data_IF_550011037606
#
_entry.id   IF_550011037606
#
_cell.length_a   1.000
_cell.length_b   1.000
_cell.length_c   1.000
_cell.angle_alpha   90.00
_cell.angle_beta   90.00
_cell.angle_gamma   90.00
#
_symmetry.space_group_name_H-M   'P 1'
#
loop_
_entity.id
_entity.type
_entity.pdbx_description
1 polymer ?
#
# COMPACT_ATOMS: atom_id res chain seq x y z
N UNK A 1 32.78 6.99 28.90
CA UNK A 1 33.78 6.16 27.11
C UNK A 1 34.79 5.02 27.90
N UNK A 2 34.08 4.17 28.04
CA UNK A 2 34.64 2.68 27.84
C UNK A 2 33.61 1.71 27.88
N UNK A 3 32.87 1.69 26.70
CA UNK A 3 31.84 0.24 26.45
C UNK A 3 31.65 -0.18 25.17
N UNK A 4 32.95 0.58 23.94
CA UNK A 4 33.20 0.66 22.63
C UNK A 4 33.95 -0.41 22.08
N UNK A 5 35.02 -1.52 22.92
CA UNK A 5 35.80 -2.43 22.30
C UNK A 5 35.42 -3.56 22.38
N UNK A 6 34.48 -4.45 23.00
CA UNK A 6 34.44 -5.58 22.67
C UNK A 6 33.17 -6.16 22.08
N UNK A 7 32.19 -5.47 21.33
CA UNK A 7 31.52 -5.81 20.22
C UNK A 7 32.33 -5.88 18.69
N UNK A 8 33.65 -5.00 18.60
CA UNK A 8 34.41 -5.64 17.27
C UNK A 8 34.34 -6.78 17.02
N UNK A 9 35.31 -7.35 17.85
CA UNK A 9 36.37 -8.42 17.65
C UNK A 9 35.38 -10.08 17.59
N UNK A 10 34.46 -9.99 17.72
CA UNK A 10 33.27 -11.19 17.86
C UNK A 10 32.48 -11.62 15.91
N UNK A 11 32.68 -10.27 15.40
CA UNK A 11 31.79 -10.37 13.92
C UNK A 11 33.05 -10.27 12.73
N UNK A 12 34.12 -10.97 13.64
CA UNK A 12 35.39 -11.28 12.24
C UNK A 12 35.07 -12.69 11.77
N UNK A 13 35.04 -13.60 12.77
CA UNK A 13 35.06 -14.92 12.17
C UNK A 13 33.95 -16.12 11.35
N UNK A 14 32.67 -15.37 11.07
CA UNK A 14 31.39 -15.82 10.66
C UNK A 14 30.82 -15.21 9.35
N UNK A 15 31.89 -13.94 8.78
CA UNK A 15 31.79 -13.00 7.97
C UNK A 15 31.84 -13.17 6.92
N UNK A 16 33.36 -14.31 6.68
CA UNK A 16 33.39 -14.21 4.97
C UNK A 16 32.55 -15.36 4.10
N UNK A 17 32.36 -16.55 5.23
CA UNK A 17 31.80 -17.76 4.48
C UNK A 17 29.84 -17.86 3.45
N UNK A 18 29.31 -16.53 3.63
CA UNK A 18 28.19 -16.37 3.41
C UNK A 18 27.76 -15.22 2.71
N UNK A 19 28.98 -14.68 2.22
CA UNK A 19 28.59 -13.45 1.19
C UNK A 19 28.62 -14.02 0.03
N UNK A 20 29.26 -15.34 -0.50
CA UNK A 20 29.88 -16.08 -1.75
C UNK A 20 28.18 -16.47 -1.80
N UNK A 21 27.56 -16.98 -1.05
CA UNK A 21 26.15 -17.79 -1.08
C UNK A 21 25.09 -16.95 -1.10
N UNK A 22 24.80 -15.75 -0.74
CA UNK A 22 24.48 -14.80 -1.04
C UNK A 22 23.95 -14.30 -2.45
N UNK A 23 25.25 -13.94 -2.41
CA UNK A 23 25.57 -13.85 -4.21
C UNK A 23 25.09 -14.38 -5.02
N UNK A 24 25.03 -15.69 -5.01
CA UNK A 24 24.14 -16.98 -6.18
C UNK A 24 22.67 -16.80 -5.68
N UNK A 25 22.54 -16.36 -4.73
CA UNK A 25 21.15 -16.42 -4.55
C UNK A 25 19.88 -15.42 -5.24
N UNK A 26 20.51 -14.49 -5.36
CA UNK A 26 20.10 -13.55 -5.93
C UNK A 26 20.63 -13.18 -7.30
N UNK A 27 20.96 -14.02 -8.03
CA UNK A 27 21.65 -13.90 -9.99
C UNK A 27 21.16 -12.80 -10.65
N UNK A 28 19.22 -12.34 -10.17
CA UNK A 28 18.16 -12.13 -11.04
C UNK A 28 19.35 -10.79 -11.04
N UNK A 29 19.24 -9.93 -12.37
CA UNK A 29 19.86 -8.54 -12.24
C UNK A 29 18.80 -7.64 -11.60
N UNK A 30 17.16 -7.66 -11.72
CA UNK A 30 16.47 -7.06 -11.34
C UNK A 30 16.00 -6.96 -9.56
N UNK A 31 16.24 -8.12 -9.12
CA UNK A 31 16.39 -8.82 -7.90
C UNK A 31 17.64 -8.13 -7.26
N UNK A 32 18.91 -8.31 -7.43
CA UNK A 32 20.16 -8.00 -7.38
C UNK A 32 20.08 -6.35 -6.72
N UNK A 33 19.73 -6.01 -8.03
CA UNK A 33 19.22 -4.39 -7.91
C UNK A 33 18.35 -3.41 -6.50
N UNK A 34 17.64 -4.23 -6.65
CA UNK A 34 16.20 -4.15 -5.37
C UNK A 34 17.14 -4.48 -3.85
N UNK A 35 17.69 -5.62 -3.98
CA UNK A 35 18.83 -6.13 -2.58
C UNK A 35 19.19 -5.04 -2.17
N UNK A 36 20.31 -4.11 -3.50
CA UNK A 36 21.27 -3.04 -3.40
C UNK A 36 20.25 -2.10 -3.09
N UNK A 37 19.35 -1.62 -3.33
CA UNK A 37 18.98 -0.76 -3.02
C UNK A 37 18.20 -0.69 -1.36
N UNK A 38 18.00 -1.83 -0.98
CA UNK A 38 17.54 -1.83 0.55
C UNK A 38 18.15 -2.13 1.62
N UNK A 39 20.02 -2.35 0.97
CA UNK A 39 21.20 -2.56 1.41
C UNK A 39 21.58 -1.12 2.01
N UNK A 40 21.65 -0.44 0.86
CA UNK A 40 22.17 0.85 0.83
C UNK A 40 21.40 1.68 2.03
N UNK A 41 19.68 1.52 1.35
CA UNK A 41 18.97 2.32 2.09
C UNK A 41 18.93 2.08 3.89
N UNK A 42 19.04 0.76 4.56
CA UNK A 42 18.88 0.18 5.51
C UNK A 42 20.00 0.01 6.36
N UNK A 43 21.25 0.39 5.39
CA UNK A 43 22.68 0.60 6.14
C UNK A 43 22.61 -0.92 6.63
N UNK A 44 22.49 -2.04 6.34
CA UNK A 44 22.70 -3.18 6.44
C UNK A 44 23.55 -4.42 4.87
N UNK A 45 24.11 -5.51 5.09
CA UNK A 45 24.64 -5.75 4.15
C UNK A 45 23.59 -6.60 3.26
N UNK A 46 24.12 -5.79 1.62
CA UNK A 46 23.10 -6.81 1.00
C UNK A 46 22.88 -8.57 1.13
N UNK A 47 23.16 -9.12 1.97
CA UNK A 47 22.66 -10.40 2.29
C UNK A 47 21.44 -10.22 2.67
N UNK A 48 21.54 -9.21 4.13
CA UNK A 48 20.21 -9.26 5.08
C UNK A 48 19.63 -8.36 3.98
N UNK A 49 19.59 -7.66 3.45
CA UNK A 49 18.76 -6.74 2.90
C UNK A 49 18.04 -7.65 1.37
N UNK A 50 19.09 -8.86 1.07
CA UNK A 50 18.01 -10.24 0.49
C UNK A 50 17.19 -10.89 0.66
N UNK A 51 17.69 -11.20 2.61
CA UNK A 51 16.79 -12.13 3.34
C UNK A 51 15.29 -10.99 3.64
N UNK A 52 15.49 -10.00 3.84
CA UNK A 52 14.15 -8.50 4.15
C UNK A 52 13.50 -9.05 2.77
N UNK A 53 14.00 -8.51 1.65
CA UNK A 53 13.53 -8.88 0.21
C UNK A 53 12.59 -10.06 0.02
N UNK A 54 13.31 -11.66 0.11
CA UNK A 54 12.93 -12.79 0.08
C UNK A 54 11.90 -12.95 1.43
N UNK A 55 11.86 -11.71 2.60
CA UNK A 55 10.70 -12.38 3.36
C UNK A 55 9.34 -11.51 2.98
N UNK A 56 9.52 -10.09 2.32
CA UNK A 56 8.73 -9.39 1.60
C UNK A 56 7.94 -10.34 0.51
N UNK A 57 8.80 -10.89 -0.39
CA UNK A 57 8.07 -11.42 -1.30
C UNK A 57 7.84 -13.15 -1.42
N UNK A 58 7.95 -13.35 0.08
CA UNK A 58 7.67 -14.83 0.34
C UNK A 58 6.35 -14.50 0.94
N UNK A 59 6.70 -13.91 1.96
CA UNK A 59 5.19 -12.93 3.19
C UNK A 59 3.81 -12.66 2.30
N UNK A 60 4.28 -11.85 0.80
CA UNK A 60 2.99 -11.66 0.36
C UNK A 60 2.30 -12.75 -0.84
N UNK A 61 3.83 -13.76 -1.46
CA UNK A 61 3.23 -14.60 -1.98
C UNK A 61 2.19 -15.59 -0.94
N UNK A 62 2.12 -15.71 -0.13
CA UNK A 62 1.47 -16.53 0.51
C UNK A 62 0.11 -15.42 0.82
N UNK A 63 -0.07 -14.42 0.95
CA UNK A 63 -0.79 -13.42 0.94
C UNK A 63 -1.77 -13.53 -0.24
N UNK A 64 -1.18 -13.37 -1.78
CA UNK A 64 -1.51 -13.30 -2.92
C UNK A 64 -2.05 -14.37 -3.51
N UNK A 65 -1.17 -15.77 -2.87
CA UNK A 65 -1.85 -17.18 -3.07
C UNK A 65 -3.01 -17.08 -2.53
N UNK A 66 -3.44 -16.93 -1.27
CA UNK A 66 -4.42 -16.95 -0.45
C UNK A 66 -5.57 -16.45 -0.78
N UNK A 67 -5.69 -14.90 -1.45
CA UNK A 67 -6.78 -14.26 -2.19
C UNK A 67 -6.46 -14.75 -3.69
N UNK A 68 -5.88 -14.80 -4.42
CA UNK A 68 -5.98 -15.34 -5.33
C UNK A 68 -6.82 -16.47 -5.72
N UNK A 69 -6.43 -17.36 -5.36
CA UNK A 69 -6.99 -18.92 -5.08
C UNK A 69 -8.33 -18.59 -4.96
N UNK A 70 -8.54 -17.80 -3.73
CA UNK A 70 -9.94 -17.60 -3.48
C UNK A 70 -10.94 -16.58 -4.10
N UNK A 71 -10.56 -16.05 -5.29
CA UNK A 71 -11.15 -15.41 -7.10
C UNK A 71 -11.28 -16.44 -7.26
N UNK A 72 -10.58 -17.48 -7.92
CA UNK A 72 -10.00 -18.49 -9.01
C UNK A 72 -10.46 -20.18 -8.71
N UNK A 73 -10.48 -20.49 -7.66
CA UNK A 73 -10.14 -21.74 -6.96
C UNK A 73 -11.61 -21.82 -6.08
N UNK A 74 -12.58 -20.88 -6.21
CA UNK A 74 -14.22 -21.11 -5.71
C UNK A 74 -14.07 -21.79 -3.65
N UNK A 75 -12.81 -20.91 -3.13
CA UNK A 75 -13.06 -21.07 -1.52
C UNK A 75 -13.72 -20.46 -0.70
N UNK A 76 -14.22 -21.14 0.29
CA UNK A 76 -14.98 -20.51 0.66
C UNK A 76 -14.42 -19.19 2.23
N UNK A 77 -14.81 -18.39 2.64
CA UNK A 77 -14.52 -17.87 3.54
C UNK A 77 -13.62 -18.66 4.21
N UNK A 78 -14.48 -19.19 5.19
CA UNK A 78 -13.42 -19.95 6.23
C UNK A 78 -11.98 -20.70 5.68
N UNK A 79 -12.18 -21.02 4.10
CA UNK A 79 -10.83 -21.57 3.74
C UNK A 79 -9.83 -20.24 3.63
N UNK A 80 -10.15 -19.19 3.02
CA UNK A 80 -9.70 -17.93 3.13
C UNK A 80 -8.86 -17.90 4.47
N UNK A 81 -9.70 -17.61 5.43
CA UNK A 81 -9.37 -17.30 6.95
C UNK A 81 -8.31 -18.01 7.51
N UNK A 82 -8.11 -19.62 7.37
CA UNK A 82 -7.52 -20.48 7.41
C UNK A 82 -6.01 -20.13 6.50
N UNK A 83 -6.25 -19.91 5.40
CA UNK A 83 -4.98 -19.79 4.43
C UNK A 83 -4.01 -18.57 4.71
N UNK A 84 -5.17 -17.56 5.28
CA UNK A 84 -4.52 -16.15 6.09
C UNK A 84 -3.59 -16.36 7.39
N UNK A 85 -3.98 -17.15 8.29
CA UNK A 85 -3.38 -17.74 9.40
C UNK A 85 -2.11 -18.68 8.99
N UNK A 86 -1.94 -19.46 8.16
CA UNK A 86 -0.92 -19.98 7.64
C UNK A 86 0.07 -19.44 6.89
N UNK A 87 -0.16 -18.07 6.34
CA UNK A 87 0.57 -17.14 5.69
C UNK A 87 1.08 -16.24 7.50
N UNK A 88 0.70 -16.40 7.96
CA UNK A 88 1.07 -15.44 9.15
C UNK A 88 1.86 -16.06 10.03
N UNK A 89 1.63 -17.57 10.10
CA UNK A 89 2.36 -18.93 11.46
C UNK A 89 3.52 -18.92 9.82
N UNK A 90 3.57 -18.64 9.39
CA UNK A 90 4.90 -19.04 8.33
C UNK A 90 6.31 -17.78 8.31
N UNK A 91 5.33 -16.46 8.40
CA UNK A 91 5.86 -15.25 8.48
C UNK A 91 6.47 -15.14 9.96
N UNK A 92 5.74 -15.69 11.28
CA UNK A 92 6.43 -15.78 12.45
C UNK A 92 7.30 -16.90 12.24
N UNK A 93 6.90 -17.87 11.81
CA UNK A 93 7.98 -18.89 11.75
C UNK A 93 8.90 -18.44 10.96
N UNK A 94 9.16 -17.63 10.44
CA UNK A 94 10.54 -16.88 9.53
C UNK A 94 11.02 -15.64 10.27
N UNK A 95 10.80 -14.87 10.86
CA UNK A 95 11.01 -14.23 11.78
C UNK A 95 11.56 -14.90 13.27
N UNK A 96 11.20 -15.63 13.63
CA UNK A 96 11.65 -16.71 14.36
C UNK A 96 13.20 -17.09 14.32
N UNK A 97 12.97 -18.18 13.07
CA UNK A 97 14.02 -18.99 12.64
C UNK A 97 15.42 -17.91 12.14
N UNK A 98 15.16 -16.66 11.95
CA UNK A 98 16.16 -15.71 11.25
C UNK A 98 17.11 -15.06 12.67
N UNK A 99 16.98 -15.40 14.09
CA UNK A 99 17.48 -15.31 15.59
C UNK A 99 18.30 -13.83 15.20
N UNK A 100 18.25 -12.80 14.39
CA UNK A 100 18.47 -11.40 14.21
C UNK A 100 17.73 -10.50 15.31
N UNK A 101 17.99 -10.60 16.45
CA UNK A 101 17.47 -9.43 17.67
C UNK A 101 17.40 -8.02 16.62
N UNK A 102 18.20 -7.37 15.95
CA UNK A 102 18.04 -6.47 14.97
C UNK A 102 16.94 -6.50 14.14
N UNK A 103 17.28 -7.88 13.15
CA UNK A 103 15.97 -6.97 12.08
C UNK A 103 14.23 -7.91 12.84
N UNK A 104 14.05 -8.59 13.89
CA UNK A 104 13.08 -8.34 15.34
C UNK A 104 12.89 -6.72 15.48
N UNK A 105 13.85 -6.22 15.66
CA UNK A 105 13.62 -4.92 16.38
C UNK A 105 13.28 -3.99 15.15
N UNK A 106 13.94 -4.18 14.04
CA UNK A 106 13.65 -3.11 13.00
C UNK A 106 12.14 -3.42 12.42
N UNK A 107 11.84 -4.94 12.53
CA UNK A 107 10.73 -5.36 11.82
C UNK A 107 9.19 -5.31 12.61
N UNK A 108 9.82 -5.66 13.77
CA UNK A 108 8.64 -6.41 14.56
C UNK A 108 8.08 -5.35 16.28
N UNK A 109 8.43 -4.05 16.00
CA UNK A 109 8.31 -3.05 16.23
C UNK A 109 6.88 -2.65 15.87
N UNK A 110 7.37 -2.51 14.15
CA UNK A 110 6.32 -2.01 12.83
C UNK A 110 5.34 -2.60 12.35
N UNK A 111 5.59 -4.14 12.69
CA UNK A 111 4.43 -4.36 11.68
C UNK A 111 3.66 -6.14 12.72
N UNK A 112 2.57 -5.79 13.50
CA UNK A 112 2.00 -6.36 14.27
C UNK A 112 1.82 -7.32 13.64
N UNK A 113 2.24 -9.14 13.29
CA UNK A 113 1.63 -9.94 12.13
C UNK A 113 0.29 -10.51 13.34
N UNK A 114 -0.02 -9.95 14.56
CA UNK A 114 -1.69 -10.21 14.47
C UNK A 114 -2.58 -9.14 13.38
N UNK A 115 -2.11 -7.95 13.11
CA UNK A 115 -2.78 -7.27 12.59
C UNK A 115 -2.51 -7.30 11.18
N UNK A 116 -1.54 -8.22 10.73
CA UNK A 116 -1.29 -8.74 9.10
C UNK A 116 -2.57 -10.07 8.89
N UNK A 117 -2.55 -10.44 10.20
CA UNK A 117 -3.43 -12.27 9.92
C UNK A 117 -4.98 -11.13 9.89
N UNK A 118 -5.14 -10.31 10.65
CA UNK A 118 -6.62 -9.81 10.66
C UNK A 118 -7.23 -8.77 9.29
N UNK A 119 -6.33 -8.21 8.90
CA UNK A 119 -6.21 -7.96 7.83
C UNK A 119 -6.62 -8.89 6.35
N UNK A 120 -5.95 -9.70 6.30
CA UNK A 120 -6.26 -11.34 5.59
C UNK A 120 -7.64 -11.41 5.38
N UNK A 121 -7.81 -12.20 6.93
CA UNK A 121 -9.10 -12.60 7.20
C UNK A 121 -10.12 -11.41 7.19
N UNK A 122 -10.23 -10.52 7.28
CA UNK A 122 -11.08 -9.17 6.86
C UNK A 122 -11.28 -9.32 5.32
N UNK A 123 -10.34 -9.38 4.73
CA UNK A 123 -10.39 -9.66 3.03
C UNK A 123 -11.48 -10.62 2.84
N UNK A 124 -11.17 -11.54 3.33
CA UNK A 124 -11.94 -12.60 3.33
C UNK A 124 -13.45 -12.46 3.18
N UNK A 125 -13.88 -11.87 4.22
CA UNK A 125 -15.62 -11.40 4.34
C UNK A 125 -15.67 -10.44 3.12
N UNK A 126 -15.04 -10.38 2.44
CA UNK A 126 -14.95 -9.37 0.86
C UNK A 126 -15.10 -10.55 -0.72
N UNK A 127 -15.10 -11.56 -0.36
CA UNK A 127 -15.18 -12.59 -1.87
C UNK A 127 -16.55 -12.82 -1.94
N UNK A 128 -17.33 -12.09 -2.78
CA UNK A 128 -18.54 -12.46 -3.10
C UNK A 128 -18.80 -14.18 -2.89
N UNK A 129 -20.01 -14.43 -1.92
CA UNK A 129 -20.39 -15.41 -1.80
C UNK A 129 -20.77 -16.13 -2.78
N UNK A 130 -20.08 -17.03 -3.49
CA UNK A 130 -19.91 -18.35 -4.46
C UNK A 130 -21.54 -18.17 -4.85
N UNK A 131 -22.72 -18.31 -4.55
CA UNK A 131 -23.91 -18.85 -4.43
C UNK A 131 -23.92 -20.33 -5.35
N UNK A 132 -23.76 -21.64 -4.75
CA UNK A 132 -23.16 -22.77 -5.48
C UNK A 132 -24.79 -22.88 -5.74
N UNK A 133 -24.94 -22.50 -6.97
CA UNK A 133 -25.76 -22.73 -8.18
C UNK A 133 -26.08 -24.84 -8.01
N UNK A 134 -26.70 -25.22 -7.06
CA UNK A 134 -26.63 -26.57 -7.01
C UNK A 134 -27.75 -26.64 -8.08
N UNK A 135 -27.04 -27.31 -9.04
CA UNK A 135 -27.45 -28.48 -10.20
C UNK A 135 -28.64 -29.60 -9.70
N UNK A 136 -29.54 -28.84 -9.02
CA UNK A 136 -31.15 -29.75 -8.56
C UNK A 136 -32.02 -29.74 -9.77
N UNK A 137 -31.91 -30.98 -10.76
CA UNK A 137 -32.55 -31.24 -11.36
C UNK A 137 -33.23 -30.84 -13.05
N UNK A 138 -32.92 -31.39 -13.63
CA UNK A 138 -33.55 -31.05 -14.90
C UNK A 138 -35.05 -31.80 -14.80
N UNK A 139 -36.00 -30.47 -14.62
CA UNK A 139 -37.57 -31.06 -15.36
C UNK A 139 -38.40 -30.07 -14.30
N UNK A 140 -38.40 -28.70 -15.45
CA UNK A 140 -40.05 -28.03 -15.71
C UNK A 140 -39.49 -26.92 -16.78
N UNK A 141 -40.77 -26.83 -17.43
CA UNK A 141 -41.05 -26.08 -18.23
C UNK A 141 -40.39 -24.42 -18.75
N UNK A 142 -40.31 -24.10 -19.79
CA UNK A 142 -39.95 -22.62 -20.07
C UNK A 142 -40.69 -21.52 -19.73
N UNK A 143 -41.12 -20.78 -18.35
CA UNK A 143 -41.59 -19.48 -18.36
C UNK A 143 -40.37 -18.78 -18.83
N UNK A 144 -40.34 -17.76 -19.60
CA UNK A 144 -39.49 -16.69 -19.55
C UNK A 144 -40.00 -15.51 -18.41
N UNK A 145 -39.18 -15.59 -17.68
CA UNK A 145 -39.12 -14.20 -17.12
C UNK A 145 -37.58 -13.54 -17.28
N UNK A 146 -37.47 -12.90 -18.15
CA UNK A 146 -36.10 -12.12 -18.09
C UNK A 146 -36.01 -11.29 -17.16
N UNK A 147 -35.08 -12.41 -16.21
CA UNK A 147 -33.99 -11.52 -15.19
C UNK A 147 -33.23 -10.59 -16.17
N UNK A 148 -33.35 -9.55 -15.90
CA UNK A 148 -32.43 -8.76 -16.65
C UNK A 148 -31.32 -8.37 -16.12
N UNK A 149 -29.91 -9.33 -15.94
CA UNK A 149 -29.04 -9.32 -16.00
C UNK A 149 -28.51 -8.26 -16.43
N UNK A 150 -28.30 -6.77 -15.47
CA UNK A 150 -27.39 -5.60 -15.66
C UNK A 150 -26.24 -5.71 -16.23
N UNK A 151 -26.19 -5.38 -17.50
CA UNK A 151 -24.43 -5.29 -18.17
C UNK A 151 -24.30 -4.25 -17.40
N UNK A 152 -23.41 -4.21 -16.28
CA UNK A 152 -22.84 -2.74 -16.05
C UNK A 152 -21.54 -2.52 -17.83
N UNK A 153 -22.68 -1.64 -18.74
CA UNK A 153 -21.98 -0.90 -19.29
C UNK A 153 -20.91 -0.64 -18.91
N UNK A 154 -19.15 -0.57 -19.28
CA UNK A 154 -18.52 0.52 -18.93
C UNK A 154 -19.18 2.50 -19.09
N UNK A 155 -19.19 2.32 -17.93
CA UNK A 155 -19.67 4.26 -17.48
C UNK A 155 -18.51 4.94 -18.43
N UNK A 156 -17.84 4.61 -19.09
CA UNK A 156 -16.96 5.63 -19.96
C UNK A 156 -17.76 6.51 -21.21
N UNK A 157 -18.71 5.75 -21.23
CA UNK A 157 -19.74 6.85 -22.58
C UNK A 157 -20.58 7.43 -21.62
N UNK A 158 -20.88 7.20 -20.05
CA UNK A 158 -21.73 8.25 -19.40
C UNK A 158 -21.63 9.46 -19.50
N UNK A 159 -22.15 10.06 -19.98
CA UNK A 159 -22.39 12.02 -19.77
C UNK A 159 -21.95 12.21 -18.28
N UNK A 160 -20.49 13.08 -18.20
CA UNK A 160 -19.91 13.20 -17.00
C UNK A 160 -20.27 14.95 -16.04
N UNK A 161 -19.85 14.95 -15.09
CA UNK A 161 -20.72 16.80 -14.66
C UNK A 161 -19.48 17.05 -15.28
N UNK A 162 -20.14 18.52 -15.93
CA UNK A 162 -18.96 19.70 -16.50
C UNK A 162 -18.18 20.33 -15.73
N UNK A 163 -16.56 20.45 -15.85
CA UNK A 163 -15.33 20.58 -14.75
C UNK A 163 -15.72 21.35 -13.97
N UNK A 164 -16.42 23.00 -14.42
CA UNK A 164 -16.96 24.05 -13.79
C UNK A 164 -18.02 23.74 -12.27
N UNK A 165 -18.96 22.43 -12.33
CA UNK A 165 -20.14 22.30 -11.37
C UNK A 165 -18.84 21.70 -9.89
N UNK A 166 -17.09 21.16 -10.50
CA UNK A 166 -16.88 20.44 -9.46
C UNK A 166 -16.06 22.03 -8.48
N UNK A 167 -16.17 22.29 -7.51
CA UNK A 167 -15.94 22.94 -5.93
C UNK A 167 -14.84 22.54 -5.17
N UNK A 168 -13.87 22.71 -4.85
CA UNK A 168 -12.77 22.26 -3.77
C UNK A 168 -12.52 23.83 -3.27
N UNK A 169 -12.35 23.80 -1.89
CA UNK A 169 -12.05 24.89 -1.00
C UNK A 169 -10.81 24.52 -0.46
N UNK A 170 -10.09 25.42 -0.25
CA UNK A 170 -8.87 25.22 0.54
C UNK A 170 -9.00 26.52 2.04
N UNK A 171 -8.81 25.18 2.74
CA UNK A 171 -9.23 25.47 4.43
C UNK A 171 -7.84 26.32 5.10
N UNK A 172 -6.95 25.41 4.30
CA UNK A 172 -5.43 26.30 5.19
C UNK A 172 -4.69 26.04 4.39
N UNK A 173 -3.41 26.80 4.13
CA UNK A 173 -2.48 26.85 3.09
C UNK A 173 -1.46 26.02 3.90
N UNK A 174 -1.61 26.22 5.21
CA UNK A 174 0.07 25.84 6.14
C UNK A 174 -0.50 25.20 7.32
N UNK A 175 -1.30 23.37 6.39
CA UNK A 175 -1.38 22.93 7.77
C UNK A 175 -0.42 22.18 8.06
N UNK A 176 -0.29 21.27 9.29
CA UNK A 176 0.77 20.30 9.58
C UNK A 176 1.93 19.95 8.54
N UNK A 177 2.86 20.55 8.64
CA UNK A 177 4.38 19.72 8.30
C UNK A 177 4.22 21.05 6.84
N UNK A 178 3.69 22.16 6.67
CA UNK A 178 3.41 23.02 5.87
C UNK A 178 2.72 22.54 4.38
N UNK A 179 1.76 21.50 4.81
CA UNK A 179 0.70 20.63 3.47
C UNK A 179 -0.57 21.43 3.63
N UNK A 180 -0.91 21.67 2.31
CA UNK A 180 -2.57 22.71 2.55
C UNK A 180 -3.39 21.55 3.35
N UNK A 181 -4.44 21.79 3.37
CA UNK A 181 -5.96 21.17 3.73
C UNK A 181 -7.19 21.72 2.81
N UNK A 182 -8.03 20.78 2.42
CA UNK A 182 -8.90 21.17 1.41
C UNK A 182 -10.24 20.23 2.06
N UNK A 183 -11.79 20.94 1.41
CA UNK A 183 -13.15 20.63 1.29
C UNK A 183 -13.20 20.48 0.11
N UNK A 184 -14.16 19.36 -0.13
CA UNK A 184 -15.28 19.93 -0.85
C UNK A 184 -16.32 20.40 -0.54
N UNK A 185 -16.76 21.10 -1.62
CA UNK A 185 -18.12 22.49 -1.29
C UNK A 185 -19.12 21.41 -1.36
N UNK A 186 -19.99 21.58 -0.22
CA UNK A 186 -21.00 21.01 -0.05
C UNK A 186 -22.30 20.75 -1.35
N UNK A 187 -22.31 22.04 -2.35
CA UNK A 187 -22.70 21.90 -3.39
C UNK A 187 -22.20 21.71 -4.58
N UNK A 188 -20.86 20.95 -4.49
CA UNK A 188 -20.19 20.54 -5.59
C UNK A 188 -20.61 19.21 -5.97
N UNK A 189 -20.27 19.12 -7.31
CA UNK A 189 -20.45 17.56 -8.21
C UNK A 189 -19.47 16.78 -7.40
N UNK A 190 -19.53 15.42 -7.82
CA UNK A 190 -18.28 14.19 -7.26
C UNK A 190 -17.06 14.98 -7.79
N UNK A 191 -15.71 16.00 -6.78
CA UNK A 191 -14.79 15.30 -7.24
C UNK A 191 -13.95 14.15 -6.78
N UNK A 192 -12.40 13.73 -7.40
CA UNK A 192 -11.64 12.51 -7.07
C UNK A 192 -11.62 12.80 -5.39
N UNK A 193 -11.68 13.73 -4.73
CA UNK A 193 -11.45 14.46 -2.86
C UNK A 193 -11.98 13.61 -2.08
N UNK A 194 -13.14 13.15 -2.63
CA UNK A 194 -14.54 12.50 -1.89
C UNK A 194 -13.94 10.61 -1.77
N UNK A 195 -13.30 10.42 -2.71
CA UNK A 195 -13.17 9.00 -2.68
C UNK A 195 -11.88 8.45 -2.27
N UNK A 196 -10.76 10.04 -1.94
CA UNK A 196 -9.91 9.66 -1.22
C UNK A 196 -10.17 8.54 0.39
N UNK A 197 -9.60 7.52 0.60
CA UNK A 197 -9.37 6.48 1.59
C UNK A 197 -8.22 6.38 2.52
N UNK A 198 -7.67 7.69 1.90
CA UNK A 198 -6.08 7.58 2.76
C UNK A 198 -5.12 6.34 2.74
N UNK A 199 -4.18 5.74 3.40
CA UNK A 199 -3.42 4.95 3.41
C UNK A 199 -3.98 3.57 3.69
N UNK A 200 -5.13 3.35 2.83
CA UNK A 200 -5.81 2.15 2.49
C UNK A 200 -6.75 1.90 2.98
N UNK A 201 -7.51 0.76 3.31
CA UNK A 201 -8.64 0.44 4.02
C UNK A 201 -8.80 0.55 5.37
N UNK A 202 -9.53 0.86 6.11
CA UNK A 202 -9.42 0.79 7.05
C UNK A 202 -9.86 -0.60 7.48
N UNK A 203 -8.52 -0.84 8.28
CA UNK A 203 -8.71 -2.63 8.82
C UNK A 203 -9.66 -2.95 10.23
N UNK A 204 -9.41 -2.18 10.98
CA UNK A 204 -10.10 -2.08 11.87
C UNK A 204 -10.77 -0.57 12.60
N UNK A 205 -11.23 -0.02 13.29
CA UNK A 205 -11.64 1.64 13.48
C UNK A 205 -10.33 2.54 14.44
N UNK A 206 -9.36 1.52 14.46
CA UNK A 206 -8.34 1.77 15.16
C UNK A 206 -6.98 1.53 14.48
N UNK A 207 -7.29 1.32 13.38
CA UNK A 207 -6.14 0.87 12.48
C UNK A 207 -5.83 1.35 11.05
N UNK A 208 -5.61 2.63 11.00
CA UNK A 208 -5.37 2.65 9.61
C UNK A 208 -3.90 2.33 8.90
N UNK A 209 -2.86 1.87 8.58
CA UNK A 209 -2.10 1.88 8.14
C UNK A 209 -1.39 3.40 7.78
N UNK A 210 -2.35 4.38 7.50
CA UNK A 210 -1.36 5.89 7.77
C UNK A 210 -1.79 6.35 9.08
N UNK A 211 -2.23 6.00 10.07
CA UNK A 211 -2.56 6.42 11.47
C UNK A 211 -1.01 6.27 12.09
N UNK A 212 -0.20 4.99 11.62
CA UNK A 212 0.63 4.69 12.16
C UNK A 212 1.86 5.65 11.99
N UNK A 213 2.65 6.33 12.42
CA UNK A 213 3.18 7.36 12.55
C UNK A 213 2.85 8.40 12.80
N UNK A 214 2.02 8.65 13.77
CA UNK A 214 1.30 10.05 13.67
C UNK A 214 0.34 10.76 12.34
N UNK A 215 -0.24 10.05 11.55
CA UNK A 215 -1.18 10.75 10.17
C UNK A 215 0.18 11.28 9.30
N UNK A 216 1.34 11.36 9.82
CA UNK A 216 2.67 12.01 8.89
C UNK A 216 2.23 11.46 7.34
N UNK A 217 2.50 10.68 7.03
CA UNK A 217 2.11 10.08 5.61
C UNK A 217 0.57 10.08 4.64
N UNK A 218 -0.72 10.37 5.80
CA UNK A 218 -1.98 10.59 5.26
C UNK A 218 -1.68 11.58 4.18
N UNK A 219 -1.14 12.82 4.13
CA UNK A 219 -1.61 13.53 3.02
C UNK A 219 -0.87 13.07 1.98
N UNK A 220 0.16 12.20 2.22
CA UNK A 220 0.91 11.48 0.43
C UNK A 220 -0.30 10.26 0.31
N UNK A 221 -0.58 9.94 1.25
CA UNK A 221 -1.59 8.90 0.98
C UNK A 221 -2.42 9.56 -0.56
N UNK A 222 -3.42 10.13 0.47
CA UNK A 222 -4.36 11.19 -0.09
C UNK A 222 -4.28 11.11 -1.83
N UNK A 223 -3.00 12.18 -1.78
CA UNK A 223 -2.72 12.26 -2.93
C UNK A 223 -2.24 11.24 -4.41
N UNK A 224 -1.88 10.02 -3.68
CA UNK A 224 -1.93 8.61 -4.32
C UNK A 224 -3.27 8.11 -4.60
N UNK A 225 -4.21 7.94 -3.91
CA UNK A 225 -5.61 8.11 -4.10
C UNK A 225 -6.35 8.55 -5.37
N UNK A 226 -5.97 10.22 -5.29
CA UNK A 226 -6.29 11.12 -6.28
C UNK A 226 -5.87 10.47 -7.32
N UNK A 227 -4.29 10.34 -7.95
CA UNK A 227 -3.82 9.83 -8.89
C UNK A 227 -4.40 8.48 -8.95
N UNK A 228 -4.18 7.94 -8.27
CA UNK A 228 -5.19 6.38 -8.87
C UNK A 228 -6.44 6.30 -9.30
N UNK A 229 -7.56 7.10 -9.04
CA UNK A 229 -8.47 6.84 -9.42
C UNK A 229 -8.98 7.79 -10.56
N UNK A 230 -7.85 8.57 -10.63
CA UNK A 230 -7.51 9.76 -12.05
C UNK A 230 -6.85 9.01 -13.08
N UNK A 231 -6.14 7.88 -13.15
CA UNK A 231 -5.63 7.00 -14.07
C UNK A 231 -4.62 7.95 -14.44
N UNK A 232 -3.67 8.32 -13.84
CA UNK A 232 -2.92 9.26 -14.13
C UNK A 232 -1.32 8.32 -14.44
N UNK A 233 -1.17 6.92 -14.59
CA UNK A 233 -0.23 5.89 -14.50
C UNK A 233 -0.21 4.84 -13.46
N UNK A 234 0.13 4.44 -13.20
CA UNK A 234 0.39 3.26 -12.36
C UNK A 234 1.96 4.21 -11.38
N UNK A 235 2.93 3.37 -12.48
CA UNK A 235 4.08 3.65 -12.11
C UNK A 235 4.65 5.36 -11.57
N UNK A 236 4.04 6.45 -12.34
CA UNK A 236 3.27 7.80 -12.15
C UNK A 236 3.01 7.89 -10.48
N UNK A 237 2.29 7.35 -10.91
CA UNK A 237 1.53 7.91 -9.55
C UNK A 237 2.22 6.88 -8.01
N UNK A 238 2.77 5.93 -8.25
CA UNK A 238 3.86 5.31 -7.14
C UNK A 238 5.02 6.35 -6.81
N UNK A 239 5.68 6.58 -7.96
CA UNK A 239 6.80 7.45 -7.88
C UNK A 239 6.36 8.87 -7.16
N UNK A 240 5.59 9.75 -7.56
CA UNK A 240 4.83 10.71 -6.70
C UNK A 240 4.31 10.11 -5.66
N UNK A 241 4.12 8.87 -4.93
CA UNK A 241 3.43 8.89 -3.95
C UNK A 241 5.04 8.39 -2.74
N UNK A 242 6.26 8.59 -3.25
CA UNK A 242 7.58 7.91 -2.94
C UNK A 242 7.77 9.60 -2.26
N UNK A 243 7.93 10.38 -3.54
CA UNK A 243 8.50 11.82 -3.31
C UNK A 243 7.68 12.57 -2.50
N UNK A 244 6.31 12.31 -2.39
CA UNK A 244 5.78 12.78 -1.30
C UNK A 244 5.68 12.21 0.08
N UNK A 245 5.91 11.32 0.46
CA UNK A 245 6.02 10.59 1.56
C UNK A 245 7.45 10.90 2.20
N UNK A 246 8.69 11.04 1.09
CA UNK A 246 10.24 11.70 1.53
C UNK A 246 10.29 13.17 1.83
N UNK A 247 9.28 14.27 0.93
CA UNK A 247 9.28 15.20 1.03
C UNK A 247 8.82 15.38 2.69
N UNK A 248 7.95 14.85 3.30
CA UNK A 248 6.80 14.69 4.46
C UNK A 248 8.17 14.16 5.48
N UNK A 249 8.78 13.73 5.43
CA UNK A 249 10.02 13.53 6.23
C UNK A 249 10.66 14.36 6.45
N UNK A 250 11.34 15.07 5.43
CA UNK A 250 12.29 16.42 5.24
C UNK A 250 11.42 17.45 6.08
N UNK A 251 10.44 17.65 5.65
CA UNK A 251 9.72 18.41 6.63
C UNK A 251 9.30 18.43 8.09
N UNK A 252 9.40 16.99 8.31
CA UNK A 252 9.16 16.95 9.71
C UNK A 252 10.34 16.73 10.83
N UNK A 253 11.38 16.31 10.20
CA UNK A 253 13.05 16.43 10.80
C UNK A 253 13.84 17.47 10.05
N UNK A 254 13.96 18.50 9.68
CA UNK A 254 14.21 19.56 8.74
C UNK A 254 14.52 20.45 10.08
N UNK A 255 15.71 19.64 11.17
CA UNK A 255 16.61 20.79 12.13
C UNK A 255 18.66 19.54 11.72
N UNK A 256 19.02 20.80 11.79
CA UNK A 256 20.57 20.48 12.44
C UNK A 256 20.70 19.25 13.40
N UNK A 257 19.95 19.12 14.30
CA UNK A 257 20.05 18.02 15.46
C UNK A 257 20.28 16.58 14.70
N UNK A 258 21.54 15.85 15.62
CA UNK A 258 21.38 14.78 14.97
C UNK A 258 20.27 13.56 15.53
N UNK A 259 20.03 13.82 16.36
CA UNK A 259 18.60 13.06 17.11
C UNK A 259 17.39 13.00 15.56
N UNK A 260 17.32 14.52 14.69
CA UNK A 260 16.58 14.76 13.90
C UNK A 260 16.81 13.68 12.47
N UNK A 261 18.54 13.43 12.42
CA UNK A 261 18.57 13.12 10.99
C UNK A 261 18.58 11.38 11.56
N UNK A 262 18.91 10.80 12.73
CA UNK A 262 18.53 9.66 12.74
C UNK A 262 16.19 9.60 12.68
N UNK A 263 16.12 10.29 13.04
CA UNK A 263 14.35 10.12 13.07
C UNK A 263 14.36 9.94 11.24
N UNK A 264 14.58 10.92 10.67
CA UNK A 264 14.40 11.38 9.35
C UNK A 264 15.28 10.31 8.85
N UNK A 265 16.50 9.41 8.67
CA UNK A 265 16.69 8.04 8.08
C UNK A 265 15.24 7.23 8.04
N UNK A 266 15.32 7.19 9.60
CA UNK A 266 13.87 6.12 9.91
C UNK A 266 12.66 6.22 8.93
N UNK A 267 12.45 7.60 8.93
CA UNK A 267 11.12 8.11 8.23
C UNK A 267 11.38 7.77 6.64
N UNK A 268 12.53 7.98 6.25
CA UNK A 268 12.66 8.08 4.47
C UNK A 268 12.66 6.31 4.50
N UNK A 269 13.98 5.20 5.27
CA UNK A 269 13.47 4.12 5.17
C UNK A 269 11.80 3.47 5.06
N UNK A 270 10.99 4.08 6.02
CA UNK A 270 9.49 3.68 6.10
C UNK A 270 8.65 3.67 4.52
N UNK A 271 9.01 5.34 4.59
CA UNK A 271 8.92 5.74 2.90
C UNK A 271 8.70 4.81 1.50
N UNK A 272 10.40 4.13 1.97
CA UNK A 272 10.34 3.65 0.67
C UNK A 272 9.71 2.24 0.66
N UNK A 273 9.82 1.44 1.74
CA UNK A 273 8.78 0.48 2.18
C UNK A 273 7.44 0.18 1.46
N UNK A 274 7.18 1.14 2.36
CA UNK A 274 5.11 1.36 1.81
C UNK A 274 5.22 1.79 0.07
N UNK A 275 6.01 2.67 -0.42
CA UNK A 275 6.63 2.69 -2.03
C UNK A 275 6.59 1.25 -2.69
N UNK A 276 7.70 0.77 -1.72
CA UNK A 276 7.79 -0.86 -2.59
C UNK A 276 6.42 -1.48 -2.17
N UNK A 277 5.75 -1.50 -1.00
CA UNK A 277 4.23 -2.47 -0.92
C UNK A 277 3.33 -2.05 -2.43
N UNK A 278 3.07 -0.72 -2.24
CA UNK A 278 2.48 -0.02 -3.39
C UNK A 278 2.54 -0.92 -4.64
N UNK A 279 3.99 -0.26 -5.31
CA UNK A 279 4.70 -0.40 -6.47
C UNK A 279 4.12 -2.21 -6.79
N UNK A 280 4.70 -3.08 -5.72
CA UNK A 280 4.21 -4.60 -5.95
C UNK A 280 2.75 -5.22 -5.82
N UNK A 281 1.93 -4.55 -5.08
CA UNK A 281 0.57 -4.94 -4.78
C UNK A 281 -0.67 -4.13 -5.04
N UNK A 282 -0.56 -2.95 -5.45
CA UNK A 282 -1.70 -1.80 -5.66
C UNK A 282 -2.21 -2.03 -7.11
N UNK A 283 -1.65 -3.22 -8.22
CA UNK A 283 -1.84 -3.22 -9.40
C UNK A 283 -3.67 -3.35 -9.89
N UNK A 284 -3.93 -4.49 -9.05
CA UNK A 284 -5.20 -4.87 -8.73
C UNK A 284 -6.35 -3.71 -8.72
N UNK A 285 -5.70 -2.84 -7.44
CA UNK A 285 -6.89 -1.59 -6.93
C UNK A 285 -6.44 -0.71 -8.13
N UNK A 286 -5.30 -0.37 -8.90
CA UNK A 286 -5.02 0.89 -9.58
C UNK A 286 -6.04 0.04 -11.10
N UNK A 287 -6.20 -0.76 -11.78
CA UNK A 287 -7.26 -1.05 -12.81
C UNK A 287 -8.68 -1.12 -12.42
N UNK A 288 -8.94 -1.34 -10.67
CA UNK A 288 -10.33 -1.28 -10.30
C UNK A 288 -10.71 0.39 -10.17
N UNK A 289 -9.92 1.11 -9.82
CA UNK A 289 -10.13 2.23 -9.14
C UNK A 289 -10.73 3.05 -11.16
N UNK A 290 -10.05 3.32 -12.18
CA UNK A 290 -10.95 3.56 -13.52
C UNK A 290 -12.25 2.83 -14.33
N UNK A 291 -12.36 1.96 -13.08
CA UNK A 291 -13.79 1.10 -13.60
C UNK A 291 -15.52 2.07 -13.22
N UNK A 292 -15.11 2.74 -11.84
CA UNK A 292 -16.03 3.46 -11.33
C UNK A 292 -16.39 4.89 -12.16
N UNK A 293 -15.42 5.65 -12.31
CA UNK A 293 -15.41 6.98 -12.66
C UNK A 293 -14.86 7.25 -13.87
N UNK A 294 -15.82 8.43 -14.34
CA UNK A 294 -14.75 9.08 -15.77
C UNK A 294 -13.39 9.77 -15.32
N UNK A 295 -12.58 9.22 -15.67
CA UNK A 295 -11.19 10.11 -15.30
C UNK A 295 -10.44 11.31 -15.86
N UNK A 296 -11.65 11.19 -17.82
CA UNK A 296 -11.30 12.06 -17.85
C UNK A 296 -10.83 13.67 -17.68
N UNK A 297 -9.86 14.38 -17.97
CA UNK A 297 -9.71 16.01 -17.73
C UNK A 297 -10.71 16.65 -18.50
N UNK A 298 -12.04 15.94 -18.97
CA UNK A 298 -13.51 17.15 -19.53
C UNK A 298 -14.12 17.40 -18.60
N UNK A 299 -13.97 15.98 -17.43
CA UNK A 299 -14.95 15.80 -16.16
C UNK A 299 -14.67 16.25 -14.85
N UNK A 300 -15.69 16.40 -14.38
CA UNK A 300 -15.51 17.32 -12.88
C UNK A 300 -14.72 16.47 -12.15
N UNK A 301 -14.73 15.25 -12.05
CA UNK A 301 -14.15 14.19 -11.36
C UNK A 301 -12.90 14.19 -11.24
N UNK A 302 -12.26 14.36 -12.09
CA UNK A 302 -10.66 14.23 -12.27
C UNK A 302 -9.60 15.90 -13.28
N UNK A 303 -10.97 16.67 -13.79
CA UNK A 303 -10.52 17.87 -14.77
C UNK A 303 -10.66 19.16 -13.64
N UNK A 304 -11.39 19.08 -12.59
CA UNK A 304 -11.39 19.96 -11.82
C UNK A 304 -9.92 20.73 -11.19
N UNK A 305 -9.65 22.11 -11.58
CA UNK A 305 -8.05 22.44 -11.21
C UNK A 305 -7.42 21.79 -10.35
N UNK A 306 -7.77 22.11 -9.16
CA UNK A 306 -7.32 22.00 -8.13
C UNK A 306 -6.80 19.98 -8.08
N UNK A 307 -8.06 19.20 -8.78
CA UNK A 307 -7.87 18.22 -8.41
C UNK A 307 -6.60 17.56 -9.37
N UNK A 308 -6.37 18.01 -10.86
CA UNK A 308 -5.82 17.87 -11.84
C UNK A 308 -4.07 18.28 -12.02
N UNK A 309 -4.44 19.55 -11.29
CA UNK A 309 -2.79 20.64 -11.48
C UNK A 309 -2.15 20.04 -9.90
N UNK A 310 -3.40 20.38 -9.08
CA UNK A 310 -2.59 19.93 -7.59
C UNK A 310 -2.67 18.48 -6.79
N UNK A 311 -3.73 18.31 -6.41
CA UNK A 311 -3.98 17.08 -5.57
C UNK A 311 -3.51 15.57 -6.08
N UNK A 312 -3.25 15.42 -7.17
CA UNK A 312 -3.25 13.98 -8.39
C UNK A 312 -1.29 14.68 -7.82
N UNK A 313 -0.61 14.94 -7.34
CA UNK A 313 0.75 15.39 -7.65
C UNK A 313 1.50 15.83 -5.94
N UNK A 314 0.89 16.47 -5.60
CA UNK A 314 1.40 16.94 -4.00
C UNK A 314 0.34 16.71 -2.91
N UNK A 315 1.18 16.54 -1.82
CA UNK A 315 0.44 15.93 -0.47
C UNK A 315 -0.42 16.75 0.19
N UNK A 316 -1.67 16.45 0.77
CA UNK A 316 -2.99 17.51 1.28
C UNK A 316 -3.54 16.59 2.13
N UNK A 317 -4.34 17.31 2.94
CA UNK A 317 -5.07 16.86 3.96
C UNK A 317 -6.64 17.36 3.58
N UNK A 318 -7.34 16.07 3.97
CA UNK A 318 -8.94 16.02 3.74
C UNK A 318 -9.55 16.33 4.97
N UNK A 319 -10.12 17.80 4.98
CA UNK A 319 -11.29 18.40 6.10
C UNK A 319 -12.82 17.67 5.96
N UNK A 320 -13.09 16.59 6.16
CA UNK A 320 -14.35 15.99 5.94
C UNK A 320 -15.47 16.90 6.54
#
# INVERSE_FOLDING_TARGET
MRFYNIALTLLSVCGIANAAVCKSKYDDEVINNTIKDIAVELNISECQAGEIYDFIVEGNNYFENSLTSSGNNKINVNQCKWLCTLANSKIDYFMKLKNSEDIISIIGEQINLKDLDEMCKNNCNNIPEVVEIENSQENESPTSELVNTVSKEKRATATCDAVSKGKINLIESNYQYNVPRYQQDPKSVKTAIVEVNGCGPKITDNFSIGQSYTGLFLPACNSHDVCYDCQMGKSNCDKKFLANLKSLCNAKYDTKKIADKVLHTECVAKANIMYKAVDLFAGGSYKKCGKNFNSSTKCAFCGNSIVHNYLVNYSFYIKK
#
